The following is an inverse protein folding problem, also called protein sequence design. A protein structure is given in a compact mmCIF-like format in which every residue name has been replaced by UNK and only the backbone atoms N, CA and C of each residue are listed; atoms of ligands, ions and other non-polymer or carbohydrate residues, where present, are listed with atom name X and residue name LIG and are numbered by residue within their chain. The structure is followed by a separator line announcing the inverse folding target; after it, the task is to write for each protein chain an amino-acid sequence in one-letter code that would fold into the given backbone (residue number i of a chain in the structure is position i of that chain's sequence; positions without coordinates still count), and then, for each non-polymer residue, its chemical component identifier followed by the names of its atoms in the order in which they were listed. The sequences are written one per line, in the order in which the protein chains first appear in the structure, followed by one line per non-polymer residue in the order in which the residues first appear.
data_IF_658152625754
#
_entry.id   IF_658152625754
#
_cell.length_a   1.000
_cell.length_b   1.000
_cell.length_c   1.000
_cell.angle_alpha   90.00
_cell.angle_beta   90.00
_cell.angle_gamma   90.00
#
_symmetry.space_group_name_H-M   'P 1'
#
loop_
_entity.id
_entity.type
_entity.pdbx_description
1 polymer ?
#
# COMPACT_ATOMS: atom_id res chain seq x y z
N UNK A 1 15.62 8.54 -60.26
CA UNK A 1 16.71 7.41 -59.43
C UNK A 1 16.23 7.61 -57.81
N UNK A 2 15.83 8.90 -57.53
CA UNK A 2 16.01 9.52 -56.22
C UNK A 2 15.26 8.86 -55.17
N UNK A 3 13.89 8.35 -55.85
CA UNK A 3 13.07 7.58 -54.97
C UNK A 3 12.86 6.37 -54.73
N UNK A 4 13.60 5.09 -55.53
CA UNK A 4 14.00 3.69 -55.24
C UNK A 4 15.11 3.89 -53.78
N UNK A 5 15.90 5.20 -53.83
CA UNK A 5 16.86 5.27 -52.91
C UNK A 5 16.06 5.41 -52.09
N UNK A 6 15.14 6.37 -51.52
CA UNK A 6 14.03 6.41 -50.52
C UNK A 6 13.64 5.17 -49.97
N UNK A 7 12.93 4.57 -50.87
CA UNK A 7 12.14 3.36 -50.08
C UNK A 7 12.89 2.13 -49.42
N UNK A 8 14.84 2.18 -50.08
CA UNK A 8 15.39 1.56 -49.23
C UNK A 8 15.75 1.56 -48.06
N UNK A 9 15.69 3.09 -47.87
CA UNK A 9 16.46 3.61 -46.35
C UNK A 9 14.75 3.76 -45.35
N UNK A 10 13.80 3.69 -46.01
CA UNK A 10 12.57 3.07 -45.10
C UNK A 10 12.55 1.51 -44.90
N UNK A 11 12.59 0.71 -45.98
CA UNK A 11 12.75 -0.75 -45.38
C UNK A 11 13.65 -1.18 -44.63
N UNK A 12 14.72 -0.03 -44.72
CA UNK A 12 16.02 -0.81 -43.82
C UNK A 12 15.92 -0.71 -42.80
N UNK A 13 15.73 0.99 -42.37
CA UNK A 13 14.91 0.89 -40.79
C UNK A 13 13.97 0.44 -40.18
N UNK A 14 13.18 -0.19 -41.01
CA UNK A 14 11.90 -1.03 -40.46
C UNK A 14 12.13 -2.54 -40.28
N UNK A 15 13.41 -3.08 -40.85
CA UNK A 15 14.18 -4.10 -40.39
C UNK A 15 14.83 -4.15 -39.09
N UNK A 16 15.55 -2.46 -39.12
CA UNK A 16 16.48 -2.79 -37.83
C UNK A 16 15.56 -2.46 -36.53
N UNK A 17 14.26 -1.98 -36.46
CA UNK A 17 13.41 -1.50 -35.41
C UNK A 17 12.89 -3.00 -34.94
N UNK A 18 12.58 -3.50 -36.05
CA UNK A 18 11.72 -5.25 -35.59
C UNK A 18 13.13 -5.85 -35.39
N UNK A 19 14.50 -5.89 -35.35
CA UNK A 19 15.30 -6.63 -34.67
C UNK A 19 15.41 -6.82 -33.35
N UNK A 20 15.38 -5.29 -32.72
CA UNK A 20 15.95 -4.49 -31.62
C UNK A 20 14.65 -4.71 -30.97
N UNK A 21 13.30 -4.68 -31.03
CA UNK A 21 12.24 -5.60 -30.26
C UNK A 21 12.17 -7.02 -29.93
N UNK A 22 12.67 -7.82 -31.16
CA UNK A 22 12.67 -8.97 -31.13
C UNK A 22 13.79 -9.68 -29.99
N UNK A 23 15.13 -9.14 -30.07
CA UNK A 23 16.57 -8.95 -29.09
C UNK A 23 15.93 -8.78 -27.24
N UNK A 24 14.94 -7.42 -27.60
CA UNK A 24 14.75 -7.33 -26.30
C UNK A 24 13.28 -8.08 -25.36
N UNK A 25 12.43 -8.51 -26.29
CA UNK A 25 11.36 -9.45 -25.69
C UNK A 25 12.10 -10.80 -25.63
N UNK A 26 12.81 -11.53 -26.63
CA UNK A 26 13.78 -12.78 -26.32
C UNK A 26 14.68 -12.72 -25.30
N UNK A 27 14.87 -11.41 -24.72
CA UNK A 27 15.70 -11.75 -23.38
C UNK A 27 15.02 -11.60 -22.40
N UNK A 28 14.02 -11.32 -22.67
CA UNK A 28 12.58 -11.12 -21.31
C UNK A 28 11.91 -12.59 -20.94
N UNK A 29 11.73 -12.92 -22.20
CA UNK A 29 10.96 -14.44 -22.40
C UNK A 29 11.97 -15.29 -21.95
N UNK A 30 13.79 -15.23 -22.00
CA UNK A 30 14.32 -16.25 -22.01
C UNK A 30 15.43 -16.47 -20.88
N UNK A 31 15.27 -14.89 -20.39
CA UNK A 31 15.06 -14.37 -18.69
C UNK A 31 14.25 -14.81 -17.98
N UNK A 32 13.93 -16.54 -17.39
CA UNK A 32 13.51 -17.25 -16.20
C UNK A 32 13.66 -16.24 -14.97
N UNK A 33 13.78 -15.08 -15.83
CA UNK A 33 13.45 -13.94 -13.88
C UNK A 33 12.28 -14.85 -13.29
N UNK A 34 12.28 -16.22 -12.79
CA UNK A 34 11.66 -16.23 -12.15
C UNK A 34 12.00 -15.44 -10.32
N UNK A 35 11.66 -14.52 -9.79
CA UNK A 35 12.13 -13.94 -8.67
C UNK A 35 12.53 -15.54 -7.85
N UNK A 36 14.00 -15.39 -7.53
CA UNK A 36 14.32 -16.82 -6.79
C UNK A 36 13.03 -16.84 -5.70
N UNK A 37 12.21 -17.87 -5.62
CA UNK A 37 11.45 -18.41 -4.68
C UNK A 37 12.66 -19.18 -3.39
N UNK A 38 13.25 -18.75 -3.22
CA UNK A 38 14.26 -19.35 -2.21
C UNK A 38 14.60 -18.25 -1.11
N UNK A 39 13.14 -17.82 -0.80
CA UNK A 39 13.74 -17.67 1.25
C UNK A 39 12.05 -18.35 1.62
N UNK A 40 12.34 -19.53 1.73
CA UNK A 40 11.62 -20.37 2.60
C UNK A 40 13.10 -19.98 3.78
N UNK A 41 13.00 -19.03 4.38
CA UNK A 41 13.53 -19.11 5.68
C UNK A 41 12.57 -19.49 6.34
N UNK A 42 13.38 -20.87 7.37
CA UNK A 42 12.81 -21.72 8.31
C UNK A 42 12.67 -20.48 9.29
N UNK A 43 11.49 -19.55 9.45
CA UNK A 43 11.49 -18.66 10.36
C UNK A 43 10.63 -19.88 11.45
N UNK A 44 11.24 -20.13 12.15
CA UNK A 44 11.00 -20.41 13.78
C UNK A 44 11.01 -18.35 14.02
N UNK A 45 9.84 -18.01 14.59
CA UNK A 45 10.09 -16.85 14.57
C UNK A 45 10.94 -16.88 15.60
N UNK A 46 12.17 -16.25 14.93
CA UNK A 46 13.27 -15.46 15.79
C UNK A 46 12.60 -14.36 16.43
N UNK A 47 12.33 -15.18 17.97
CA UNK A 47 11.93 -14.27 18.88
C UNK A 47 12.66 -12.37 18.90
N UNK A 48 11.59 -11.94 18.39
CA UNK A 48 12.05 -10.53 18.34
C UNK A 48 12.86 -10.04 19.35
N UNK A 49 13.94 -9.49 19.28
CA UNK A 49 14.49 -8.57 20.60
C UNK A 49 13.23 -7.70 20.57
N UNK A 50 13.13 -7.36 21.98
CA UNK A 50 11.85 -6.52 21.96
C UNK A 50 12.34 -5.02 22.19
N UNK A 51 12.56 -4.52 20.30
CA UNK A 51 12.49 -3.80 20.14
C UNK A 51 11.08 -2.66 20.32
N UNK A 52 11.37 -1.87 21.38
CA UNK A 52 10.01 -0.95 21.75
C UNK A 52 9.24 -0.60 20.44
N UNK A 53 8.06 -1.04 20.56
CA UNK A 53 7.10 0.02 19.50
C UNK A 53 7.09 1.22 19.96
N UNK A 54 7.41 2.22 18.76
CA UNK A 54 6.99 3.29 18.95
C UNK A 54 5.60 4.10 18.85
N UNK A 55 4.87 2.76 18.46
CA UNK A 55 3.13 3.42 18.36
C UNK A 55 2.51 3.06 19.70
N UNK A 56 1.74 3.39 19.99
CA UNK A 56 1.06 3.20 21.48
C UNK A 56 0.38 2.03 20.96
N UNK A 57 -0.01 0.92 22.59
CA UNK A 57 -0.72 0.15 22.74
C UNK A 57 -1.97 0.77 22.10
N UNK A 58 -2.83 0.50 21.02
CA UNK A 58 -3.74 0.49 19.65
C UNK A 58 -4.49 -0.72 19.23
N UNK A 59 -5.72 -0.84 19.08
CA UNK A 59 -6.36 -2.37 18.89
C UNK A 59 -7.61 -1.39 17.81
N UNK A 60 -8.18 -2.22 16.92
CA UNK A 60 -8.67 -1.85 15.92
C UNK A 60 -9.95 -1.14 16.70
N UNK A 61 -10.74 -2.05 18.05
CA UNK A 61 -11.98 -1.84 18.35
C UNK A 61 -11.77 -0.37 18.79
N UNK A 62 -10.44 0.16 19.58
CA UNK A 62 -10.65 1.69 20.01
C UNK A 62 -11.12 2.58 19.37
N UNK A 63 -11.01 2.61 18.07
CA UNK A 63 -11.89 3.59 16.95
C UNK A 63 -13.50 3.24 17.21
N UNK A 64 -14.23 2.20 17.40
CA UNK A 64 -15.42 2.00 17.28
C UNK A 64 -16.20 3.32 17.58
N UNK A 65 -15.47 4.07 18.85
CA UNK A 65 -16.27 5.45 19.24
C UNK A 65 -16.51 6.41 18.45
N UNK A 66 -15.61 6.69 17.41
CA UNK A 66 -15.71 7.55 16.09
C UNK A 66 -16.85 6.98 15.37
N UNK A 67 -17.64 6.31 15.31
CA UNK A 67 -18.23 5.41 14.02
C UNK A 67 -20.20 5.81 14.63
N UNK A 68 -20.53 6.60 13.74
CA UNK A 68 -21.44 7.16 13.74
C UNK A 68 -22.69 6.93 13.43
N UNK A 69 -24.10 7.43 13.42
CA UNK A 69 -25.44 7.01 12.97
C UNK A 69 -25.76 7.74 11.99
N UNK A 70 -25.92 7.45 10.84
CA UNK A 70 -27.24 8.89 10.06
C UNK A 70 -28.30 8.58 10.81
N UNK A 71 -29.53 9.48 10.04
CA UNK A 71 -30.95 9.77 10.26
C UNK A 71 -31.62 8.55 10.87
N UNK A 72 -31.17 7.91 9.38
CA UNK A 72 -32.27 6.16 9.47
C UNK A 72 -31.50 5.48 10.42
N UNK A 73 -30.49 5.55 11.50
CA UNK A 73 -30.02 4.70 12.57
C UNK A 73 -28.87 3.49 12.00
N UNK A 74 -28.43 4.34 10.58
CA UNK A 74 -27.48 3.26 9.89
C UNK A 74 -26.16 3.56 10.24
N UNK A 75 -25.12 2.81 10.59
CA UNK A 75 -23.79 3.39 11.09
C UNK A 75 -23.22 3.63 9.81
N UNK A 76 -22.08 4.63 9.67
CA UNK A 76 -21.22 5.20 8.62
C UNK A 76 -20.07 5.85 9.39
N UNK A 77 -19.11 5.79 8.32
CA UNK A 77 -17.84 6.26 8.29
C UNK A 77 -17.47 7.73 7.02
N UNK A 78 -17.32 8.71 7.42
CA UNK A 78 -16.99 9.50 6.95
C UNK A 78 -15.42 10.35 7.09
N UNK A 79 -15.25 11.54 6.65
CA UNK A 79 -13.61 11.87 6.51
C UNK A 79 -13.57 12.93 7.64
N UNK A 80 -14.76 13.10 8.88
CA UNK A 80 -14.70 14.18 9.67
C UNK A 80 -14.33 12.92 10.88
N UNK A 81 -14.69 11.72 10.49
CA UNK A 81 -14.36 10.38 11.30
C UNK A 81 -12.97 10.28 11.86
N UNK A 82 -12.56 9.93 10.08
CA UNK A 82 -11.14 9.43 9.84
C UNK A 82 -10.22 10.81 10.65
N UNK A 83 -10.27 12.16 10.41
CA UNK A 83 -9.88 13.28 10.61
C UNK A 83 -9.65 12.97 12.25
N UNK A 84 -11.15 12.46 13.17
CA UNK A 84 -11.20 12.27 14.48
C UNK A 84 -9.82 11.62 14.86
N UNK A 85 -9.88 10.08 14.68
CA UNK A 85 -9.29 9.10 14.55
C UNK A 85 -7.75 9.48 14.52
N UNK A 86 -7.19 10.16 13.29
CA UNK A 86 -5.98 10.45 13.20
C UNK A 86 -5.75 11.48 14.46
N UNK A 87 -6.54 12.71 14.93
CA UNK A 87 -6.11 13.59 15.49
C UNK A 87 -5.64 12.76 17.03
N UNK A 88 -6.49 12.15 17.28
CA UNK A 88 -6.54 11.06 18.84
C UNK A 88 -5.02 10.35 18.52
N UNK A 89 -4.86 9.82 17.43
CA UNK A 89 -3.30 9.19 17.44
C UNK A 89 -2.74 9.64 17.42
N UNK A 90 -2.58 10.91 16.53
CA UNK A 90 -1.52 12.04 16.41
C UNK A 90 -1.08 12.54 18.28
N UNK A 91 -2.29 12.84 18.68
CA UNK A 91 -2.12 13.01 20.62
C UNK A 91 -1.61 11.86 21.29
N UNK A 92 -1.80 10.95 21.22
CA UNK A 92 -1.26 9.75 21.77
C UNK A 92 0.48 9.43 21.37
N UNK A 93 0.76 10.19 19.88
CA UNK A 93 2.17 10.00 19.44
C UNK A 93 3.11 10.98 20.09
N UNK A 94 2.78 11.42 21.41
CA UNK A 94 3.37 12.57 22.30
C UNK A 94 5.27 12.53 21.74
N UNK A 95 5.42 13.59 21.73
CA UNK A 95 6.53 14.22 21.51
C UNK A 95 7.52 13.36 20.88
N UNK A 96 7.56 13.12 19.28
CA UNK A 96 8.25 12.50 18.35
C UNK A 96 8.09 13.55 17.39
N UNK A 97 9.62 13.76 17.24
CA UNK A 97 10.33 14.59 16.80
C UNK A 97 10.13 13.79 14.62
N UNK A 98 9.16 13.14 14.63
CA UNK A 98 9.16 12.13 13.75
C UNK A 98 7.59 12.64 12.77
N UNK A 99 7.97 12.21 11.74
CA UNK A 99 6.84 12.00 10.72
C UNK A 99 5.69 11.31 10.73
N UNK A 100 4.60 11.42 11.38
CA UNK A 100 3.43 10.35 10.52
C UNK A 100 2.62 10.64 9.74
N UNK A 101 2.30 9.27 8.39
CA UNK A 101 2.03 9.43 7.50
C UNK A 101 0.43 8.20 7.53
N UNK A 102 -0.27 8.54 6.83
CA UNK A 102 -1.46 7.56 7.17
C UNK A 102 -2.40 7.48 5.69
N UNK A 103 -2.31 6.21 5.18
CA UNK A 103 -3.70 5.86 4.20
C UNK A 103 -4.83 5.29 5.06
N UNK A 104 -6.03 5.26 4.00
CA UNK A 104 -6.69 4.67 4.79
C UNK A 104 -7.91 4.23 3.23
N UNK A 105 -8.31 3.06 3.25
CA UNK A 105 -9.81 2.29 2.05
C UNK A 105 -10.58 1.89 2.99
N UNK A 106 -11.69 2.29 2.62
CA UNK A 106 -13.09 2.00 3.32
C UNK A 106 -13.63 0.77 2.04
N UNK A 107 -13.86 -0.18 2.26
CA UNK A 107 -13.79 -1.89 1.75
C UNK A 107 -15.29 -1.61 2.12
N UNK A 108 -16.37 -1.92 1.21
CA UNK A 108 -17.79 -1.98 1.03
C UNK A 108 -17.50 -3.54 1.50
N UNK A 109 -18.64 -4.53 2.30
CA UNK A 109 -19.03 -5.39 2.41
C UNK A 109 -20.54 -5.66 1.86
N UNK A 110 -21.25 -6.56 2.07
CA UNK A 110 -22.36 -7.21 1.11
C UNK A 110 -23.47 -6.39 1.96
N UNK A 111 -23.44 -5.20 3.30
CA UNK A 111 -24.34 -4.53 3.36
C UNK A 111 -23.69 -3.37 3.59
N UNK A 112 -24.09 -2.36 3.96
CA UNK A 112 -23.54 -1.04 4.75
C UNK A 112 -23.08 -1.32 6.05
N UNK A 113 -23.30 -2.24 6.64
CA UNK A 113 -23.04 -2.54 7.72
C UNK A 113 -22.21 -3.45 8.25
N UNK A 114 -21.66 -4.18 6.82
CA UNK A 114 -20.65 -5.00 6.59
C UNK A 114 -19.38 -4.38 6.07
N UNK A 115 -19.49 -2.38 6.04
CA UNK A 115 -18.21 -1.96 6.10
C UNK A 115 -17.38 -2.29 6.60
N UNK A 116 -15.73 -1.93 6.10
CA UNK A 116 -15.00 -1.49 7.39
C UNK A 116 -13.39 -0.90 6.81
N UNK A 117 -13.26 -0.29 7.32
CA UNK A 117 -11.85 0.67 7.48
C UNK A 117 -10.93 -0.09 7.35
N UNK A 118 -9.99 0.19 6.09
CA UNK A 118 -8.31 -0.01 6.49
C UNK A 118 -7.49 1.40 6.95
N UNK A 119 -7.26 1.22 8.35
CA UNK A 119 -6.02 2.27 8.24
C UNK A 119 -4.69 1.80 8.41
N UNK A 120 -3.94 2.42 7.41
CA UNK A 120 -2.34 2.18 7.45
C UNK A 120 -1.83 3.65 7.80
N UNK A 121 -0.57 3.30 8.64
CA UNK A 121 -0.08 4.20 9.62
C UNK A 121 1.26 4.31 9.59
N UNK A 122 1.92 5.03 9.44
CA UNK A 122 3.25 4.84 8.82
C UNK A 122 4.17 6.17 9.99
N UNK A 123 5.02 5.51 10.75
CA UNK A 123 5.65 6.18 11.56
C UNK A 123 7.28 6.38 11.37
N UNK A 124 7.93 7.29 10.54
CA UNK A 124 9.56 7.98 10.45
C UNK A 124 9.90 8.61 11.29
N UNK A 125 11.03 8.07 12.21
CA UNK A 125 11.30 8.67 13.00
C UNK A 125 13.42 8.51 12.66
N UNK A 126 14.20 9.61 12.63
CA UNK A 126 15.45 9.35 12.05
C UNK A 126 15.50 8.78 10.98
N UNK A 127 15.95 7.58 10.99
CA UNK A 127 15.95 5.88 10.43
C UNK A 127 15.48 5.13 10.21
N UNK A 128 14.39 4.95 11.57
CA UNK A 128 13.57 3.71 11.91
C UNK A 128 12.02 4.25 10.96
N UNK A 129 11.54 3.21 10.54
CA UNK A 129 10.15 3.65 9.67
C UNK A 129 9.50 2.14 10.83
N UNK A 130 8.31 2.45 10.99
CA UNK A 130 7.54 1.25 12.04
C UNK A 130 5.72 1.50 11.01
N UNK A 131 5.50 0.64 10.36
CA UNK A 131 4.18 0.29 9.83
C UNK A 131 3.32 -0.04 10.68
N UNK A 132 1.81 0.24 11.06
CA UNK A 132 0.90 -0.49 11.43
C UNK A 132 -0.46 -0.29 10.56
N UNK A 133 -1.19 -1.52 10.48
CA UNK A 133 -2.59 -1.50 9.66
C UNK A 133 -3.39 -1.66 10.93
N UNK A 134 -4.51 -0.97 10.70
CA UNK A 134 -5.58 -1.01 11.63
C UNK A 134 -6.72 -1.57 10.94
N UNK A 135 -7.62 -2.84 11.28
CA UNK A 135 -9.14 -2.82 10.53
C UNK A 135 -10.05 -2.90 11.65
N UNK A 136 -11.11 -1.43 11.32
CA UNK A 136 -11.68 -0.70 11.69
C UNK A 136 -13.71 -1.57 11.27
N UNK A 137 -14.14 -2.04 12.16
CA UNK A 137 -15.42 -2.65 12.10
C UNK A 137 -16.29 -1.61 12.10
N UNK A 138 -17.27 -0.88 11.02
CA UNK A 138 -18.40 -0.28 11.15
C UNK A 138 -19.41 -0.94 12.32
N UNK A 139 -19.53 -1.89 12.39
CA UNK A 139 -20.21 -2.73 13.42
C UNK A 139 -19.27 -3.35 14.70
N UNK A 140 -20.08 -2.46 15.93
CA UNK A 140 -19.34 -3.45 17.34
C UNK A 140 -20.45 -4.21 17.93
#
# INVERSE_FOLDING_TARGET
MRLKKFLIISVAGLLISSSLGFGIYSLLRNSNFQPKKDFLLNNKPKKSKNVGSYFPSLQGQDFNSYIKKDEAGNYYLDQQIIMSIMKDLTYRFAVSDGNLEFDYKIIKGLNREDDYLILNVRYIFQNQIETKSYKIYIRS
#
